data_IF_028343017516
#
_entry.id   IF_028343017516
#
_cell.length_a   1.000
_cell.length_b   1.000
_cell.length_c   1.000
_cell.angle_alpha   90.00
_cell.angle_beta   90.00
_cell.angle_gamma   90.00
#
_symmetry.space_group_name_H-M   'P 1'
#
loop_
_entity.id
_entity.type
_entity.pdbx_description
1 polymer ?
2 polymer ?
3 non-polymer ?
4 water ?
#
# COMPACT_ATOMS: atom_id res chain seq x y z
N UNK A 1 -2.29 -3.55 -10.62
CA UNK A 1 -2.43 -2.23 -11.27
C UNK A 1 -2.92 -2.41 -12.69
N UNK A 2 -4.03 -1.74 -12.98
CA UNK A 2 -4.68 -1.83 -14.27
C UNK A 2 -4.28 -0.55 -14.99
N UNK A 3 -3.63 -0.73 -16.14
CA UNK A 3 -3.17 0.39 -16.95
C UNK A 3 -1.94 1.11 -16.43
N UNK A 4 -1.10 0.42 -15.66
CA UNK A 4 0.18 1.00 -15.24
C UNK A 4 1.31 0.66 -16.21
N UNK A 5 2.50 1.19 -15.96
CA UNK A 5 3.66 0.73 -16.72
C UNK A 5 4.67 0.02 -15.83
N UNK A 6 5.42 -0.92 -16.41
CA UNK A 6 6.47 -1.62 -15.70
C UNK A 6 7.45 -0.62 -15.10
N UNK A 7 7.90 -0.89 -13.87
CA UNK A 7 8.94 -0.06 -13.27
C UNK A 7 10.26 -0.47 -13.86
N UNK A 8 11.23 0.43 -13.77
CA UNK A 8 12.59 0.00 -14.04
C UNK A 8 12.84 -1.04 -12.95
N UNK A 9 13.32 -2.23 -13.33
CA UNK A 9 13.72 -3.21 -12.37
C UNK A 9 14.45 -2.58 -11.17
N UNK A 10 13.93 -2.83 -9.98
CA UNK A 10 14.60 -2.50 -8.74
C UNK A 10 14.68 -0.99 -8.44
N UNK A 11 13.81 -0.21 -9.09
CA UNK A 11 13.76 1.26 -8.92
C UNK A 11 13.01 1.68 -7.68
N UNK A 12 12.39 0.71 -7.04
CA UNK A 12 11.60 0.96 -5.87
C UNK A 12 11.95 -0.06 -4.80
N UNK A 13 13.17 0.05 -4.22
CA UNK A 13 13.76 -0.98 -3.37
C UNK A 13 12.99 -1.22 -2.06
N UNK A 14 11.98 -0.39 -1.78
CA UNK A 14 11.24 -0.49 -0.54
C UNK A 14 10.00 -1.39 -0.67
N UNK A 15 9.68 -1.86 -1.88
CA UNK A 15 8.55 -2.76 -2.10
C UNK A 15 8.66 -4.15 -1.44
N UNK A 16 7.61 -4.55 -0.73
CA UNK A 16 7.48 -5.91 -0.21
C UNK A 16 6.31 -6.56 -0.93
N UNK A 17 6.35 -7.87 -1.00
CA UNK A 17 5.25 -8.67 -1.46
C UNK A 17 4.99 -9.60 -0.30
N UNK A 18 3.78 -9.51 0.24
CA UNK A 18 3.30 -10.36 1.32
C UNK A 18 2.65 -11.55 0.68
N UNK A 19 3.20 -12.74 0.90
CA UNK A 19 2.67 -13.90 0.19
C UNK A 19 2.29 -15.09 1.08
N UNK A 20 1.35 -15.91 0.57
CA UNK A 20 0.87 -17.11 1.23
C UNK A 20 1.18 -18.37 0.38
N UNK A 21 2.16 -19.16 0.77
CA UNK A 21 2.66 -20.26 -0.09
C UNK A 21 3.17 -19.77 -1.45
N UNK A 22 4.10 -18.81 -1.47
CA UNK A 22 4.55 -18.24 -2.72
C UNK A 22 3.48 -17.58 -3.59
N UNK A 23 2.23 -17.52 -3.14
CA UNK A 23 1.19 -16.73 -3.90
C UNK A 23 1.05 -15.31 -3.34
N UNK A 24 1.20 -14.29 -4.19
CA UNK A 24 1.21 -12.88 -3.76
C UNK A 24 -0.17 -12.40 -3.31
N UNK A 25 -0.24 -11.68 -2.18
CA UNK A 25 -1.50 -11.16 -1.63
C UNK A 25 -1.60 -9.65 -1.61
N UNK A 26 -0.57 -8.97 -1.16
CA UNK A 26 -0.60 -7.52 -1.06
C UNK A 26 0.80 -7.04 -1.13
N UNK A 27 0.96 -5.78 -1.50
CA UNK A 27 2.22 -5.11 -1.31
C UNK A 27 2.37 -4.71 0.13
N UNK A 28 3.45 -3.96 0.38
CA UNK A 28 3.86 -3.50 1.69
C UNK A 28 5.06 -2.62 1.41
N UNK A 29 5.36 -1.72 2.34
CA UNK A 29 6.53 -0.90 2.19
C UNK A 29 7.50 -1.17 3.37
N UNK A 30 8.81 -1.12 3.10
CA UNK A 30 9.79 -1.45 4.12
C UNK A 30 10.19 -0.13 4.85
N UNK A 31 9.76 0.02 6.09
CA UNK A 31 9.96 1.33 6.75
C UNK A 31 11.08 1.29 7.77
N UNK A 32 11.78 0.17 7.81
CA UNK A 32 12.84 -0.07 8.76
C UNK A 32 13.43 -1.44 8.45
N UNK A 33 14.71 -1.66 8.82
CA UNK A 33 15.37 -2.95 8.52
C UNK A 33 14.63 -4.22 8.97
N UNK A 34 13.84 -4.11 10.04
CA UNK A 34 13.07 -5.26 10.58
C UNK A 34 11.52 -5.16 10.40
N UNK A 35 11.01 -4.03 9.85
CA UNK A 35 9.57 -3.80 9.70
C UNK A 35 9.12 -3.43 8.29
N UNK A 36 8.01 -4.05 7.87
CA UNK A 36 7.26 -3.72 6.65
C UNK A 36 5.86 -3.26 7.07
N UNK A 37 5.46 -2.06 6.63
CA UNK A 37 4.12 -1.51 6.85
C UNK A 37 3.23 -1.96 5.71
N UNK A 38 2.11 -2.60 6.03
CA UNK A 38 1.15 -3.00 5.02
C UNK A 38 -0.26 -2.57 5.44
N UNK A 39 -1.30 -3.06 4.78
CA UNK A 39 -2.65 -2.77 5.23
C UNK A 39 -3.07 -3.89 6.15
N UNK A 40 -3.78 -3.54 7.22
CA UNK A 40 -4.35 -4.54 8.09
C UNK A 40 -5.27 -5.55 7.39
N UNK A 41 -6.01 -5.15 6.38
CA UNK A 41 -7.05 -6.10 5.91
C UNK A 41 -6.42 -7.27 5.17
N UNK A 42 -5.12 -7.12 4.84
CA UNK A 42 -4.31 -8.13 4.16
C UNK A 42 -4.01 -9.33 5.04
N UNK A 43 -4.17 -9.16 6.35
CA UNK A 43 -3.68 -10.16 7.29
C UNK A 43 -4.73 -11.08 7.83
N UNK A 44 -5.96 -10.95 7.33
CA UNK A 44 -7.09 -11.84 7.68
C UNK A 44 -6.81 -13.34 7.40
N UNK A 45 -5.68 -13.82 7.94
CA UNK A 45 -4.92 -14.96 7.37
C UNK A 45 -4.24 -15.88 8.40
N UNK A 46 -3.99 -17.11 7.96
CA UNK A 46 -3.18 -18.05 8.73
C UNK A 46 -1.69 -17.72 8.61
N UNK A 47 -1.14 -17.03 9.62
CA UNK A 47 0.23 -16.49 9.57
C UNK A 47 1.39 -17.50 9.32
N UNK A 48 1.25 -18.74 9.78
CA UNK A 48 2.29 -19.77 9.57
C UNK A 48 2.77 -19.80 8.11
N UNK A 49 1.81 -19.74 7.17
CA UNK A 49 2.02 -19.86 5.72
C UNK A 49 2.36 -18.56 5.00
N UNK A 50 2.45 -17.46 5.75
CA UNK A 50 2.75 -16.15 5.20
C UNK A 50 4.26 -15.87 5.14
N UNK A 51 4.67 -15.13 4.09
CA UNK A 51 6.08 -14.72 3.91
C UNK A 51 6.17 -13.30 3.39
N UNK A 52 7.21 -12.57 3.79
CA UNK A 52 7.55 -11.33 3.10
C UNK A 52 8.70 -11.56 2.13
N UNK A 53 8.50 -11.20 0.86
CA UNK A 53 9.59 -11.29 -0.10
C UNK A 53 10.06 -9.89 -0.44
N UNK A 54 11.36 -9.66 -0.30
CA UNK A 54 11.96 -8.37 -0.60
C UNK A 54 12.91 -8.38 -1.83
N UNK A 55 13.13 -7.22 -2.43
CA UNK A 55 14.06 -7.12 -3.55
C UNK A 55 13.54 -7.57 -4.89
N UNK A 56 12.24 -7.66 -5.06
CA UNK A 56 11.64 -8.24 -6.27
C UNK A 56 11.30 -7.31 -7.45
N UNK A 57 11.38 -7.89 -8.66
CA UNK A 57 10.70 -7.30 -9.84
C UNK A 57 9.70 -8.27 -10.52
N UNK A 58 10.22 -9.42 -10.96
CA UNK A 58 9.41 -10.51 -11.50
C UNK A 58 8.92 -11.18 -10.29
N UNK A 59 7.66 -11.58 -10.28
CA UNK A 59 7.09 -12.12 -9.06
C UNK A 59 7.51 -13.57 -8.80
N UNK A 60 7.69 -14.36 -9.84
CA UNK A 60 8.28 -15.66 -9.61
C UNK A 60 9.74 -15.60 -9.99
N UNK A 61 10.49 -15.39 -8.92
CA UNK A 61 11.90 -15.32 -8.88
C UNK A 61 12.20 -15.28 -7.37
N UNK A 62 13.39 -15.74 -6.96
CA UNK A 62 13.71 -15.82 -5.53
C UNK A 62 13.43 -14.52 -4.73
N UNK A 63 14.30 -13.52 -4.84
CA UNK A 63 14.22 -12.37 -3.93
C UNK A 63 14.52 -12.81 -2.50
N UNK A 64 14.74 -11.84 -1.62
CA UNK A 64 15.01 -12.09 -0.22
C UNK A 64 13.68 -12.37 0.52
N UNK A 65 13.59 -13.53 1.18
CA UNK A 65 12.37 -14.01 1.78
C UNK A 65 12.47 -14.03 3.31
N UNK A 66 11.46 -13.54 4.00
CA UNK A 66 11.52 -13.45 5.43
C UNK A 66 10.29 -14.08 6.04
N UNK A 67 10.45 -14.65 7.24
CA UNK A 67 9.31 -15.09 8.01
C UNK A 67 8.87 -13.88 8.80
N UNK A 68 7.63 -13.87 9.27
CA UNK A 68 7.11 -12.79 10.13
C UNK A 68 7.11 -13.23 11.63
N UNK A 69 7.78 -12.47 12.50
CA UNK A 69 7.77 -12.78 13.94
C UNK A 69 6.52 -12.21 14.67
N UNK A 70 5.96 -11.12 14.15
CA UNK A 70 4.75 -10.57 14.75
C UNK A 70 4.05 -9.68 13.74
N UNK A 71 2.73 -9.81 13.67
CA UNK A 71 1.90 -8.95 12.82
C UNK A 71 1.11 -7.98 13.71
N UNK A 72 1.46 -6.71 13.72
CA UNK A 72 0.80 -5.87 14.70
C UNK A 72 -0.26 -5.00 14.02
N UNK A 73 -1.55 -5.27 14.27
CA UNK A 73 -2.57 -4.42 13.64
C UNK A 73 -2.69 -3.09 14.37
N UNK A 74 -2.97 -1.99 13.66
CA UNK A 74 -3.38 -0.80 14.37
C UNK A 74 -4.42 -1.15 15.44
N UNK A 75 -4.20 -0.65 16.68
CA UNK A 75 -5.10 -0.96 17.80
C UNK A 75 -6.57 -0.62 17.59
N UNK A 76 -6.84 0.47 16.86
CA UNK A 76 -8.20 0.95 16.64
C UNK A 76 -8.70 0.47 15.26
N UNK A 77 -8.02 -0.52 14.67
CA UNK A 77 -8.44 -1.10 13.38
C UNK A 77 -9.84 -1.69 13.42
N UNK A 78 -10.65 -1.27 12.46
CA UNK A 78 -12.00 -1.76 12.28
C UNK A 78 -12.04 -2.27 10.85
N UNK A 79 -12.51 -3.52 10.62
CA UNK A 79 -12.67 -4.05 9.28
C UNK A 79 -13.98 -3.61 8.65
N UNK A 80 -14.29 -4.14 7.48
CA UNK A 80 -15.53 -3.75 6.78
C UNK A 80 -16.76 -4.08 7.62
N UNK A 81 -17.82 -3.26 7.51
CA UNK A 81 -18.02 -2.05 6.69
C UNK A 81 -17.19 -0.82 7.10
N UNK A 82 -16.71 -0.78 8.36
CA UNK A 82 -15.85 0.33 8.83
C UNK A 82 -14.61 0.46 7.98
N UNK A 83 -13.76 -0.55 8.00
CA UNK A 83 -12.45 -0.40 7.37
C UNK A 83 -11.89 0.92 7.82
N UNK A 84 -11.55 0.97 9.11
CA UNK A 84 -10.92 2.13 9.69
C UNK A 84 -9.55 1.75 10.20
N UNK A 85 -8.59 2.66 10.05
CA UNK A 85 -7.21 2.46 10.53
C UNK A 85 -6.55 1.24 9.96
N UNK A 86 -6.62 1.15 8.63
CA UNK A 86 -6.30 -0.08 7.96
C UNK A 86 -4.77 -0.20 7.77
N UNK A 87 -4.06 -0.27 8.91
CA UNK A 87 -2.63 -0.49 8.91
C UNK A 87 -2.17 -1.64 9.80
N UNK A 88 -1.12 -2.30 9.38
CA UNK A 88 -0.53 -3.35 10.21
C UNK A 88 0.95 -3.31 9.98
N UNK A 89 1.70 -3.62 11.02
CA UNK A 89 3.16 -3.59 10.97
C UNK A 89 3.71 -5.04 11.15
N UNK A 90 4.43 -5.47 10.11
CA UNK A 90 4.94 -6.82 10.03
C UNK A 90 6.41 -6.90 10.43
N UNK A 91 6.73 -7.72 11.43
CA UNK A 91 8.14 -7.83 11.83
C UNK A 91 8.90 -8.98 11.17
N UNK A 92 10.06 -8.65 10.64
CA UNK A 92 10.86 -9.60 9.90
C UNK A 92 11.64 -10.48 10.83
N UNK A 93 11.72 -11.76 10.50
CA UNK A 93 12.50 -12.62 11.33
C UNK A 93 13.98 -12.56 11.01
N UNK A 94 14.40 -11.50 10.33
CA UNK A 94 15.81 -11.16 10.15
C UNK A 94 15.93 -9.64 10.18
N UNK A 95 17.00 -9.09 9.63
CA UNK A 95 17.24 -7.65 9.65
C UNK A 95 17.87 -7.27 8.36
N UNK A 96 17.31 -6.27 7.69
CA UNK A 96 17.83 -5.86 6.38
C UNK A 96 19.09 -4.96 6.50
N UNK A 97 20.16 -5.36 5.81
CA UNK A 97 21.32 -4.48 5.54
C UNK A 97 21.03 -3.76 4.22
N UNK A 98 20.84 -2.43 4.24
CA UNK A 98 20.53 -1.83 2.93
C UNK A 98 21.51 -2.25 1.81
N UNK A 99 20.94 -2.37 0.60
CA UNK A 99 21.70 -2.65 -0.61
C UNK A 99 21.07 -1.84 -1.74
N UNK A 100 21.52 -2.12 -2.94
CA UNK A 100 21.06 -1.45 -4.14
C UNK A 100 19.61 -1.84 -4.49
N UNK A 101 19.27 -3.12 -4.32
CA UNK A 101 17.91 -3.59 -4.64
C UNK A 101 16.92 -3.65 -3.47
N UNK A 102 17.43 -3.59 -2.23
CA UNK A 102 16.58 -3.60 -1.04
C UNK A 102 16.99 -2.47 -0.10
N UNK A 103 16.04 -1.65 0.31
CA UNK A 103 16.33 -0.43 1.04
C UNK A 103 14.99 0.10 1.58
N UNK A 104 14.95 0.62 2.82
CA UNK A 104 13.72 1.19 3.38
C UNK A 104 13.27 2.59 2.87
N UNK A 105 11.97 2.80 2.70
CA UNK A 105 11.46 4.15 2.53
C UNK A 105 11.31 4.89 3.88
N UNK A 106 11.91 6.06 4.03
CA UNK A 106 11.74 6.91 5.23
C UNK A 106 10.26 7.25 5.55
N UNK A 107 9.97 7.50 6.83
CA UNK A 107 8.64 7.96 7.21
C UNK A 107 8.54 9.45 6.95
N UNK A 108 7.35 9.95 6.65
CA UNK A 108 7.12 11.39 6.63
C UNK A 108 7.13 11.98 8.04
N UNK A 109 7.30 13.29 8.18
CA UNK A 109 7.04 13.94 9.47
C UNK A 109 5.56 13.73 9.85
N UNK A 110 5.26 13.76 11.15
CA UNK A 110 3.86 13.69 11.62
C UNK A 110 3.03 14.91 11.15
N UNK A 111 3.65 16.08 11.04
CA UNK A 111 2.96 17.28 10.59
C UNK A 111 2.65 17.31 9.08
N UNK A 112 3.24 16.43 8.27
CA UNK A 112 2.91 16.30 6.82
C UNK A 112 1.40 16.24 6.57
N UNK A 113 0.92 17.12 5.67
CA UNK A 113 -0.46 17.13 5.16
C UNK A 113 -0.44 16.79 3.66
N UNK A 114 -1.26 15.83 3.25
CA UNK A 114 -1.32 15.56 1.82
C UNK A 114 -2.47 16.34 1.18
N UNK A 115 -2.15 17.54 0.71
CA UNK A 115 -3.12 18.46 0.11
C UNK A 115 -3.67 17.95 -1.23
N UNK A 116 -4.89 18.32 -1.56
CA UNK A 116 -5.45 17.94 -2.85
C UNK A 116 -4.57 18.51 -3.95
N UNK A 117 -4.35 17.74 -5.00
CA UNK A 117 -3.61 18.26 -6.14
C UNK A 117 -2.22 17.70 -6.16
N UNK A 118 -1.88 16.94 -5.13
CA UNK A 118 -0.51 16.49 -4.94
C UNK A 118 -0.23 15.43 -5.97
N UNK A 119 0.87 15.54 -6.70
CA UNK A 119 1.22 14.48 -7.65
C UNK A 119 1.89 13.26 -6.99
N UNK A 120 1.25 12.09 -7.04
CA UNK A 120 1.80 10.87 -6.40
C UNK A 120 1.93 9.66 -7.34
N UNK A 121 2.57 8.59 -6.90
CA UNK A 121 2.47 7.31 -7.61
C UNK A 121 2.20 6.21 -6.65
N UNK A 122 2.13 4.99 -7.17
CA UNK A 122 1.71 3.85 -6.37
C UNK A 122 2.16 2.67 -7.15
N UNK A 123 3.03 1.86 -6.58
CA UNK A 123 3.48 0.62 -7.25
C UNK A 123 2.73 -0.56 -6.68
N UNK A 124 2.66 -1.65 -7.44
CA UNK A 124 1.98 -2.87 -7.01
C UNK A 124 2.09 -3.98 -8.03
N UNK A 125 2.00 -5.22 -7.57
CA UNK A 125 1.92 -6.37 -8.47
C UNK A 125 0.50 -6.87 -8.68
N UNK A 126 -0.50 -6.13 -8.25
CA UNK A 126 -1.88 -6.58 -8.32
C UNK A 126 -2.41 -6.79 -9.73
N UNK A 127 -3.67 -7.19 -9.82
CA UNK A 127 -4.38 -7.47 -11.09
C UNK A 127 -4.19 -6.37 -12.12
N UNK A 128 -4.10 -6.78 -13.39
CA UNK A 128 -4.00 -5.84 -14.51
C UNK A 128 -5.28 -5.76 -15.34
N UNK A 129 -6.32 -6.49 -14.93
CA UNK A 129 -7.64 -6.40 -15.58
C UNK A 129 -8.67 -6.92 -14.61
N UNK A 130 -9.82 -6.26 -14.57
CA UNK A 130 -10.97 -6.77 -13.86
C UNK A 130 -11.16 -8.27 -14.17
N UNK A 131 -11.20 -9.06 -13.11
CA UNK A 131 -11.51 -10.47 -13.22
C UNK A 131 -10.30 -11.26 -13.59
N UNK A 132 -9.19 -10.55 -13.82
CA UNK A 132 -7.95 -11.11 -14.40
C UNK A 132 -7.00 -11.68 -13.39
N UNK A 133 -5.74 -11.68 -13.76
CA UNK A 133 -4.70 -12.31 -12.97
C UNK A 133 -3.64 -11.31 -12.55
N UNK A 134 -2.83 -11.67 -11.57
CA UNK A 134 -1.87 -10.72 -11.03
C UNK A 134 -0.86 -10.42 -12.09
N UNK A 135 -0.13 -9.33 -11.91
CA UNK A 135 0.91 -8.94 -12.85
C UNK A 135 2.13 -9.84 -12.70
N UNK A 136 2.79 -10.19 -13.80
CA UNK A 136 4.07 -10.87 -13.71
C UNK A 136 5.18 -9.97 -13.11
N UNK A 137 5.04 -8.66 -13.30
CA UNK A 137 6.10 -7.69 -12.99
C UNK A 137 5.59 -6.51 -12.15
N UNK A 138 6.46 -5.98 -11.29
CA UNK A 138 6.08 -4.80 -10.51
C UNK A 138 5.74 -3.62 -11.40
N UNK A 139 4.56 -3.04 -11.23
CA UNK A 139 4.15 -1.92 -12.08
C UNK A 139 3.90 -0.68 -11.29
N UNK A 140 3.66 0.44 -11.96
CA UNK A 140 3.28 1.66 -11.24
C UNK A 140 2.19 2.46 -11.98
N UNK A 141 1.58 3.41 -11.26
CA UNK A 141 0.50 4.27 -11.76
C UNK A 141 0.65 5.68 -11.18
N UNK A 142 0.31 6.71 -11.95
CA UNK A 142 0.33 8.07 -11.39
C UNK A 142 -1.02 8.33 -10.78
N UNK A 143 -0.99 8.91 -9.59
CA UNK A 143 -2.21 9.25 -8.87
C UNK A 143 -2.15 10.67 -8.39
N UNK A 144 -3.25 11.40 -8.58
CA UNK A 144 -3.45 12.74 -8.04
C UNK A 144 -4.37 12.63 -6.81
N UNK A 145 -4.06 13.37 -5.75
CA UNK A 145 -4.96 13.41 -4.60
C UNK A 145 -6.16 14.32 -4.91
N UNK A 146 -7.37 13.77 -4.76
CA UNK A 146 -8.59 14.55 -4.83
C UNK A 146 -8.97 15.12 -3.51
N UNK A 147 -9.96 16.01 -3.54
CA UNK A 147 -10.37 16.68 -2.35
C UNK A 147 -11.38 15.76 -1.64
N UNK A 148 -11.19 15.57 -0.34
CA UNK A 148 -12.03 14.66 0.43
C UNK A 148 -13.50 15.09 0.49
N UNK A 149 -13.76 16.37 0.68
CA UNK A 149 -15.16 16.84 0.74
C UNK A 149 -15.89 16.35 -0.50
N UNK A 150 -15.11 16.23 -1.56
CA UNK A 150 -15.61 15.99 -2.86
C UNK A 150 -15.71 14.48 -3.17
N UNK A 151 -14.75 13.68 -2.70
CA UNK A 151 -14.93 12.24 -2.70
C UNK A 151 -16.09 11.79 -1.79
N UNK A 152 -16.47 12.60 -0.81
CA UNK A 152 -17.51 12.20 0.15
C UNK A 152 -18.92 12.51 -0.40
N UNK A 153 -18.93 13.22 -1.50
CA UNK A 153 -20.12 13.44 -2.22
C UNK A 153 -20.91 12.13 -2.25
N UNK A 154 -22.22 12.27 -2.11
CA UNK A 154 -23.17 11.17 -2.14
C UNK A 154 -23.03 10.18 -3.32
N UNK A 155 -22.77 10.67 -4.54
CA UNK A 155 -22.49 9.74 -5.64
C UNK A 155 -21.15 9.03 -5.58
N UNK A 156 -20.19 9.56 -4.81
CA UNK A 156 -18.92 8.90 -4.66
C UNK A 156 -18.87 8.16 -3.34
N UNK A 157 -17.92 8.48 -2.46
CA UNK A 157 -17.82 7.73 -1.22
C UNK A 157 -18.89 8.11 -0.19
N UNK A 158 -19.85 8.93 -0.61
CA UNK A 158 -21.08 9.10 0.14
C UNK A 158 -20.88 9.29 1.64
N UNK A 159 -19.87 10.06 2.01
CA UNK A 159 -19.77 10.54 3.40
C UNK A 159 -18.80 9.78 4.27
N UNK A 160 -18.18 8.74 3.76
CA UNK A 160 -17.61 7.75 4.64
C UNK A 160 -16.09 7.77 4.74
N UNK A 161 -15.45 8.74 4.10
CA UNK A 161 -14.01 8.90 4.15
C UNK A 161 -13.68 9.83 5.29
N UNK A 162 -12.78 9.41 6.18
CA UNK A 162 -12.41 10.19 7.35
C UNK A 162 -11.20 11.08 7.06
N UNK A 163 -10.90 12.04 7.93
CA UNK A 163 -9.65 12.81 7.79
C UNK A 163 -8.33 12.06 7.51
N UNK A 164 -8.19 10.80 7.91
CA UNK A 164 -6.90 10.10 7.74
C UNK A 164 -6.72 9.47 6.36
N UNK A 165 -7.77 9.59 5.55
CA UNK A 165 -7.81 8.89 4.26
C UNK A 165 -7.61 9.84 3.14
N UNK A 166 -6.88 9.39 2.13
CA UNK A 166 -6.41 10.23 1.03
C UNK A 166 -7.18 9.71 -0.17
N UNK A 167 -8.00 10.52 -0.79
CA UNK A 167 -8.71 10.00 -1.93
C UNK A 167 -7.97 10.29 -3.22
N UNK A 168 -8.08 9.39 -4.20
CA UNK A 168 -7.16 9.30 -5.34
C UNK A 168 -7.80 9.16 -6.73
N UNK A 169 -7.08 9.62 -7.75
CA UNK A 169 -7.55 9.55 -9.13
C UNK A 169 -6.41 9.28 -10.09
N UNK A 170 -6.66 8.42 -11.08
CA UNK A 170 -5.70 8.33 -12.19
C UNK A 170 -5.86 9.47 -13.20
N UNK A 171 -5.03 9.48 -14.22
CA UNK A 171 -5.26 10.44 -15.28
C UNK A 171 -6.40 10.00 -16.17
N UNK A 172 -6.68 8.70 -16.18
CA UNK A 172 -7.67 8.18 -17.08
C UNK A 172 -8.74 7.39 -16.38
N UNK A 173 -9.94 7.50 -16.93
CA UNK A 173 -11.02 6.53 -16.76
C UNK A 173 -10.62 5.07 -16.43
N UNK A 174 -9.50 4.59 -16.96
CA UNK A 174 -9.29 3.14 -17.03
C UNK A 174 -8.04 2.69 -16.33
N UNK A 175 -7.55 3.46 -15.41
CA UNK A 175 -6.37 3.03 -14.68
C UNK A 175 -6.70 3.00 -13.21
N UNK A 176 -6.36 1.92 -12.52
CA UNK A 176 -6.70 1.83 -11.11
C UNK A 176 -5.87 0.73 -10.47
N UNK A 177 -5.42 0.94 -9.24
CA UNK A 177 -4.89 -0.20 -8.52
C UNK A 177 -6.02 -1.19 -8.35
N UNK A 178 -5.68 -2.44 -8.01
CA UNK A 178 -6.67 -3.50 -8.10
C UNK A 178 -6.25 -4.62 -7.19
N UNK A 179 -7.06 -5.68 -7.14
CA UNK A 179 -6.79 -6.79 -6.23
C UNK A 179 -5.29 -7.09 -6.20
N UNK A 180 -4.72 -7.18 -5.01
CA UNK A 180 -3.30 -7.43 -4.88
C UNK A 180 -2.43 -6.21 -4.58
N UNK A 181 -2.99 -5.01 -4.76
CA UNK A 181 -2.26 -3.73 -4.65
C UNK A 181 -2.27 -3.04 -3.27
N UNK A 182 -3.20 -3.41 -2.40
CA UNK A 182 -3.22 -2.84 -1.04
C UNK A 182 -1.92 -3.05 -0.33
N UNK A 183 -1.57 -2.12 0.54
CA UNK A 183 -0.35 -2.24 1.31
C UNK A 183 0.74 -1.51 0.57
N UNK A 184 0.51 -1.28 -0.72
CA UNK A 184 1.47 -0.59 -1.55
C UNK A 184 1.54 0.81 -1.04
N UNK A 185 2.77 1.38 -1.00
CA UNK A 185 3.03 2.75 -0.56
C UNK A 185 2.69 3.77 -1.66
N UNK A 186 1.87 4.75 -1.29
CA UNK A 186 1.65 5.95 -2.10
C UNK A 186 2.80 6.90 -1.79
N UNK A 187 3.62 7.21 -2.79
CA UNK A 187 4.66 8.25 -2.67
C UNK A 187 4.34 9.51 -3.49
N UNK A 188 4.53 10.68 -2.89
CA UNK A 188 4.15 11.97 -3.51
C UNK A 188 5.26 12.99 -3.65
N UNK A 189 5.06 13.95 -4.54
CA UNK A 189 5.97 15.08 -4.67
C UNK A 189 7.28 14.75 -5.36
N UNK A 190 8.06 15.80 -5.69
CA UNK A 190 9.28 15.68 -6.49
C UNK A 190 10.28 14.73 -5.88
N UNK A 191 10.33 14.70 -4.54
CA UNK A 191 11.36 14.00 -3.80
C UNK A 191 10.89 12.63 -3.44
N UNK A 192 9.73 12.26 -3.99
CA UNK A 192 9.16 10.90 -3.91
C UNK A 192 9.07 10.41 -2.46
N UNK A 193 8.12 11.01 -1.72
CA UNK A 193 8.02 10.93 -0.24
C UNK A 193 6.89 10.03 0.23
N UNK A 194 7.12 9.21 1.26
CA UNK A 194 6.04 8.28 1.71
C UNK A 194 4.82 9.01 2.21
N UNK A 195 3.65 8.70 1.66
CA UNK A 195 2.50 9.55 1.97
C UNK A 195 1.31 8.75 2.40
N UNK A 196 1.18 7.55 1.86
CA UNK A 196 0.06 6.70 2.20
C UNK A 196 0.32 5.24 1.91
N UNK A 197 -0.67 4.43 2.28
CA UNK A 197 -0.66 2.99 2.05
C UNK A 197 -2.04 2.61 1.46
N UNK A 198 -2.09 2.03 0.25
CA UNK A 198 -3.39 1.65 -0.34
C UNK A 198 -4.28 0.76 0.54
N UNK A 199 -5.60 1.03 0.53
CA UNK A 199 -6.55 0.33 1.41
C UNK A 199 -7.72 -0.40 0.70
N UNK A 200 -8.45 0.30 -0.15
CA UNK A 200 -9.66 -0.24 -0.73
C UNK A 200 -10.18 0.59 -1.89
N UNK A 201 -11.23 0.06 -2.52
CA UNK A 201 -11.88 0.62 -3.71
C UNK A 201 -13.28 0.10 -3.61
N UNK A 202 -13.94 -0.12 -4.76
CA UNK A 202 -15.13 -0.99 -4.80
C UNK A 202 -14.78 -2.24 -5.63
N UNK A 203 -15.77 -3.11 -5.90
CA UNK A 203 -15.46 -4.43 -6.46
C UNK A 203 -14.91 -4.31 -7.89
N UNK A 204 -15.43 -3.34 -8.62
CA UNK A 204 -14.97 -3.09 -9.96
C UNK A 204 -13.88 -2.05 -9.76
N UNK A 205 -12.64 -2.40 -10.10
CA UNK A 205 -11.47 -1.57 -9.73
C UNK A 205 -11.52 -0.19 -10.30
N UNK A 206 -11.96 -0.11 -11.57
CA UNK A 206 -12.02 1.17 -12.29
C UNK A 206 -13.31 1.96 -12.08
N UNK A 207 -14.17 1.56 -11.17
CA UNK A 207 -15.43 2.28 -10.94
C UNK A 207 -15.17 3.75 -10.67
N UNK A 208 -15.61 4.61 -11.58
CA UNK A 208 -15.32 6.06 -11.47
C UNK A 208 -15.99 6.76 -10.27
N UNK A 209 -17.09 6.19 -9.79
CA UNK A 209 -17.77 6.73 -8.63
C UNK A 209 -17.26 6.15 -7.31
N UNK A 210 -16.09 5.52 -7.34
CA UNK A 210 -15.46 4.96 -6.16
C UNK A 210 -13.93 4.97 -6.30
N UNK A 211 -13.37 6.18 -6.26
CA UNK A 211 -11.96 6.38 -6.46
C UNK A 211 -11.18 5.57 -5.41
N UNK A 212 -9.95 5.14 -5.76
CA UNK A 212 -9.19 4.35 -4.78
C UNK A 212 -8.79 5.23 -3.65
N UNK A 213 -8.54 4.65 -2.48
CA UNK A 213 -8.25 5.45 -1.29
C UNK A 213 -7.21 4.75 -0.43
N UNK A 214 -6.32 5.54 0.14
CA UNK A 214 -5.16 5.05 0.85
C UNK A 214 -5.19 5.68 2.22
N UNK A 215 -4.35 5.19 3.12
CA UNK A 215 -4.38 5.74 4.45
C UNK A 215 -3.16 6.64 4.53
N UNK A 216 -3.37 7.89 4.96
CA UNK A 216 -2.23 8.78 5.16
C UNK A 216 -1.23 8.20 6.19
N UNK A 217 0.07 8.32 5.93
CA UNK A 217 1.03 7.78 6.88
C UNK A 217 1.21 8.74 8.04
N UNK A 218 1.36 10.02 7.73
CA UNK A 218 1.70 11.05 8.74
C UNK A 218 0.95 10.88 10.06
N UNK A 219 -0.41 10.69 10.03
CA UNK A 219 -1.11 10.65 11.32
C UNK A 219 -0.80 9.40 12.12
N UNK A 220 -0.10 8.44 11.54
CA UNK A 220 0.22 7.19 12.22
C UNK A 220 1.71 7.00 12.38
N UNK A 221 2.49 8.02 12.05
CA UNK A 221 3.95 7.97 12.19
C UNK A 221 4.39 7.74 13.65
N UNK A 222 3.67 8.38 14.56
CA UNK A 222 3.91 8.27 16.00
C UNK A 222 3.82 6.81 16.50
N UNK A 223 2.76 6.11 16.04
CA UNK A 223 2.48 4.76 16.46
C UNK A 223 3.49 3.86 15.80
N UNK A 224 3.74 4.13 14.52
CA UNK A 224 4.73 3.36 13.79
C UNK A 224 5.99 3.42 14.60
N UNK A 225 6.29 4.61 15.16
CA UNK A 225 7.53 4.79 15.92
C UNK A 225 7.53 3.95 17.18
N UNK A 226 6.51 4.12 18.01
CA UNK A 226 6.42 3.42 19.26
C UNK A 226 6.55 1.94 18.99
N UNK A 227 5.80 1.43 18.02
CA UNK A 227 5.80 0.01 17.71
C UNK A 227 7.17 -0.44 17.26
N UNK A 228 7.77 0.25 16.30
CA UNK A 228 9.13 -0.14 15.82
C UNK A 228 10.26 0.22 16.81
N UNK A 229 9.91 0.86 17.92
CA UNK A 229 10.86 1.08 18.99
C UNK A 229 11.79 2.27 18.81
N UNK A 230 11.94 2.75 17.57
CA UNK A 230 12.81 3.90 17.28
C UNK A 230 12.12 5.24 17.55
N UNK A 231 12.87 6.34 17.48
CA UNK A 231 12.23 7.66 17.50
C UNK A 231 12.83 8.67 16.51
N UNK B 2 -17.44 -0.70 0.53
CA UNK B 2 -15.98 -0.71 0.52
C UNK B 2 -15.52 -2.15 0.28
N UNK B 3 -14.88 -2.40 -0.84
CA UNK B 3 -14.30 -3.71 -1.05
C UNK B 3 -12.81 -3.46 -0.79
N UNK B 4 -12.25 -4.08 0.28
CA UNK B 4 -10.84 -3.80 0.51
C UNK B 4 -10.03 -4.69 -0.42
N UNK B 5 -9.19 -3.81 -0.83
CA UNK B 5 -8.21 -4.41 -1.75
C UNK B 5 -7.13 -5.35 -1.09
#
# INVERSE_FOLDING_TARGET
IIGGREVIPHSRPYMASLQRNGSHLCGGVLVHPKWVLTAAHCLAQRMAQLRLVLGLHTLDSPGLTFHIKAAIQHPRYKPVPALENDLALLQLDGKVKPSRTIRPLALPSKRQVVAAGTRCSMAGWGLTHQGGRLSRVLRELDLQVLDTRMCNNSRFWNGSLSPSMVCLAADSKDQAPCKGDSGGPLVCGKGRVLAGVLSFSSRVCTDIFKPPVATAVAPYVSWIRKVTGRSALEHHHHHH
XKVPLX
#
